data_IF_088146771074
#
_entry.id   IF_088146771074
#
_cell.length_a   1.000
_cell.length_b   1.000
_cell.length_c   1.000
_cell.angle_alpha   90.00
_cell.angle_beta   90.00
_cell.angle_gamma   90.00
#
_symmetry.space_group_name_H-M   'P 1'
#
loop_
_entity.id
_entity.type
_entity.pdbx_description
1 polymer ?
#
# COMPACT_ATOMS: atom_id res chain seq x y z
N UNK A 1 2.68 46.14 -68.87
CA UNK A 1 2.04 47.43 -69.57
C UNK A 1 0.63 47.65 -68.80
N UNK A 2 0.46 48.52 -68.93
CA UNK A 2 -0.15 49.67 -67.86
C UNK A 2 -1.50 49.42 -67.89
N UNK A 3 -2.28 49.65 -66.26
CA UNK A 3 -3.40 50.37 -66.01
C UNK A 3 -3.62 50.00 -64.62
N UNK A 4 -3.00 50.90 -63.93
CA UNK A 4 -3.40 51.72 -63.48
C UNK A 4 -4.61 52.84 -63.43
N UNK A 5 -5.34 52.70 -62.53
CA UNK A 5 -6.97 52.83 -62.41
C UNK A 5 -7.14 53.03 -60.70
N UNK A 6 -6.24 52.00 -60.00
CA UNK A 6 -6.84 51.85 -58.13
C UNK A 6 -6.31 52.79 -57.39
N UNK A 7 -5.07 53.31 -57.97
CA UNK A 7 -4.20 54.41 -56.82
C UNK A 7 -4.67 55.43 -56.35
N UNK A 8 -6.05 56.04 -56.57
CA UNK A 8 -6.23 57.64 -56.29
C UNK A 8 -7.42 57.43 -55.03
N UNK A 9 -8.44 56.47 -55.43
CA UNK A 9 -9.53 55.86 -54.07
C UNK A 9 -8.70 55.71 -52.90
N UNK A 10 -8.16 54.83 -53.00
CA UNK A 10 -7.71 53.74 -51.39
C UNK A 10 -6.48 54.50 -50.71
N UNK A 11 -5.76 55.73 -51.32
CA UNK A 11 -5.12 56.37 -50.83
C UNK A 11 -5.49 57.44 -50.17
N UNK A 12 -6.70 58.25 -50.14
CA UNK A 12 -7.92 59.04 -49.32
C UNK A 12 -8.49 58.96 -48.36
N UNK A 13 -8.77 57.61 -48.14
CA UNK A 13 -8.89 56.88 -47.39
C UNK A 13 -8.53 56.76 -46.26
N UNK A 14 -7.18 56.60 -46.02
CA UNK A 14 -5.90 56.50 -45.24
C UNK A 14 -5.02 57.20 -44.53
N UNK A 15 -5.43 58.62 -45.28
CA UNK A 15 -4.84 59.45 -45.05
C UNK A 15 -4.90 60.27 -43.72
N UNK A 16 -3.79 59.53 -42.42
CA UNK A 16 -3.79 60.69 -41.39
C UNK A 16 -3.70 59.20 -39.66
N UNK A 17 -4.07 57.99 -40.74
CA UNK A 17 -4.22 56.90 -39.87
C UNK A 17 -2.82 56.28 -39.30
N UNK A 18 -2.56 56.20 -38.06
CA UNK A 18 -1.17 55.53 -37.81
C UNK A 18 -1.45 53.91 -37.13
N UNK A 19 -0.88 53.27 -38.30
CA UNK A 19 -1.57 51.92 -38.14
C UNK A 19 -0.21 50.98 -37.64
N UNK A 20 -0.52 50.16 -36.28
CA UNK A 20 0.26 49.40 -35.53
C UNK A 20 0.34 47.78 -36.09
N UNK A 21 0.95 46.90 -35.46
CA UNK A 21 0.98 45.49 -36.08
C UNK A 21 0.09 44.67 -35.31
N UNK A 22 -0.80 45.23 -34.95
CA UNK A 22 -2.34 44.75 -34.40
C UNK A 22 -3.30 45.27 -34.89
N UNK A 23 -3.50 45.93 -36.00
CA UNK A 23 -4.55 46.75 -36.83
C UNK A 23 -5.37 45.98 -37.73
N UNK A 24 -6.13 44.73 -37.99
CA UNK A 24 -7.07 43.92 -38.36
C UNK A 24 -8.12 44.93 -39.22
N UNK A 25 -8.68 45.24 -40.72
CA UNK A 25 -9.61 45.27 -41.18
C UNK A 25 -10.48 43.91 -41.53
N UNK A 26 -11.31 44.09 -41.34
CA UNK A 26 -12.78 42.90 -41.36
C UNK A 26 -13.88 43.54 -42.40
N UNK A 27 -13.48 42.94 -43.84
CA UNK A 27 -14.38 42.97 -44.88
C UNK A 27 -15.94 41.91 -44.86
N UNK A 28 -16.56 42.27 -44.32
CA UNK A 28 -17.94 41.51 -44.46
C UNK A 28 -19.09 41.67 -45.69
N UNK A 29 -18.86 40.76 -46.81
CA UNK A 29 -19.51 40.55 -48.08
C UNK A 29 -20.54 39.98 -47.83
N UNK A 30 -21.88 39.99 -47.85
CA UNK A 30 -23.10 39.04 -48.14
C UNK A 30 -22.90 39.13 -50.07
N UNK A 31 -22.82 37.88 -50.68
CA UNK A 31 -23.31 37.23 -51.90
C UNK A 31 -24.94 37.16 -52.30
N UNK A 32 -25.38 37.98 -52.89
CA UNK A 32 -26.75 37.73 -53.10
C UNK A 32 -27.65 36.79 -53.15
N UNK A 33 -29.30 37.00 -52.46
CA UNK A 33 -29.88 35.76 -52.60
C UNK A 33 -30.47 35.64 -54.30
N UNK A 34 -29.89 34.33 -54.55
CA UNK A 34 -30.50 33.86 -55.96
C UNK A 34 -31.96 32.68 -55.75
N UNK A 35 -32.87 33.63 -55.93
CA UNK A 35 -34.07 32.68 -56.51
C UNK A 35 -34.19 32.03 -57.32
N UNK A 36 -34.04 30.92 -57.22
CA UNK A 36 -34.85 29.88 -58.51
C UNK A 36 -35.92 29.23 -58.31
N UNK A 37 -36.84 29.34 -59.17
CA UNK A 37 -38.09 29.18 -59.88
C UNK A 37 -38.48 28.14 -60.53
N UNK A 38 -38.75 26.50 -60.03
CA UNK A 38 -38.84 25.46 -60.54
C UNK A 38 -39.33 25.09 -62.22
N UNK A 39 -38.59 24.81 -62.41
CA UNK A 39 -39.69 23.42 -63.44
C UNK A 39 -39.32 21.51 -63.52
N UNK A 40 -40.26 21.77 -63.13
CA UNK A 40 -40.51 20.05 -62.33
C UNK A 40 -41.09 19.16 -64.23
N UNK A 41 -40.05 18.36 -65.12
CA UNK A 41 -40.75 17.29 -65.56
C UNK A 41 -41.25 15.88 -65.40
N UNK A 42 -42.00 15.25 -65.58
CA UNK A 42 -42.60 14.17 -64.77
C UNK A 42 -41.14 13.10 -65.07
N UNK A 43 -40.99 12.38 -63.55
CA UNK A 43 -40.45 10.91 -63.49
C UNK A 43 -41.02 10.28 -62.39
N UNK A 44 -42.08 9.92 -62.31
CA UNK A 44 -43.13 9.10 -61.21
C UNK A 44 -43.10 7.73 -61.74
N UNK A 45 -41.78 7.65 -62.60
CA UNK A 45 -41.76 5.53 -62.39
C UNK A 45 -40.13 5.25 -61.17
N UNK A 46 -39.50 6.40 -61.47
CA UNK A 46 -38.35 5.84 -61.41
C UNK A 46 -37.94 6.16 -59.94
N UNK A 47 -38.85 7.37 -59.05
CA UNK A 47 -38.59 7.64 -58.03
C UNK A 47 -39.33 6.24 -57.15
N UNK A 48 -40.46 5.65 -57.43
CA UNK A 48 -41.07 4.57 -56.47
C UNK A 48 -40.34 3.47 -56.50
N UNK A 49 -39.06 3.03 -57.22
CA UNK A 49 -38.10 2.07 -57.30
C UNK A 49 -37.16 2.84 -56.28
N UNK A 50 -36.76 3.78 -56.26
CA UNK A 50 -35.53 4.05 -55.22
C UNK A 50 -36.13 4.83 -54.20
N UNK A 51 -36.66 4.99 -54.05
CA UNK A 51 -38.05 5.44 -52.88
C UNK A 51 -38.19 3.97 -52.25
N UNK A 52 -38.61 2.86 -52.28
CA UNK A 52 -38.66 1.31 -51.82
C UNK A 52 -37.61 0.78 -51.43
N UNK A 53 -35.77 1.43 -52.08
CA UNK A 53 -34.63 0.80 -51.68
C UNK A 53 -34.48 1.71 -50.74
N UNK A 54 -34.97 2.89 -50.82
CA UNK A 54 -34.49 3.83 -49.47
C UNK A 54 -35.00 3.63 -48.45
N UNK A 55 -36.28 3.35 -48.30
CA UNK A 55 -37.13 2.99 -47.09
C UNK A 55 -36.48 1.63 -46.59
N UNK A 56 -36.61 0.91 -47.11
CA UNK A 56 -35.53 -0.40 -46.91
C UNK A 56 -34.07 -0.48 -46.27
N UNK A 57 -33.29 0.47 -47.00
CA UNK A 57 -31.88 0.84 -46.02
C UNK A 57 -32.52 1.31 -44.87
N UNK A 58 -32.84 2.72 -45.20
CA UNK A 58 -33.75 3.11 -43.43
C UNK A 58 -33.92 2.42 -42.49
N UNK A 59 -34.86 1.44 -42.66
CA UNK A 59 -35.80 0.15 -41.91
C UNK A 59 -34.26 -0.76 -41.56
N UNK A 60 -33.42 -1.13 -42.28
CA UNK A 60 -32.55 -1.81 -41.84
C UNK A 60 -31.47 -1.46 -41.33
N UNK A 61 -31.02 -0.10 -41.37
CA UNK A 61 -30.74 1.03 -40.46
C UNK A 61 -30.68 1.09 -39.42
N UNK A 62 -32.12 1.17 -38.78
CA UNK A 62 -33.22 1.53 -37.99
C UNK A 62 -33.11 0.28 -36.92
N UNK A 63 -33.16 -0.90 -37.78
CA UNK A 63 -33.14 -2.16 -36.79
C UNK A 63 -31.78 -2.67 -36.62
N UNK A 64 -30.34 -1.97 -37.33
CA UNK A 64 -29.28 -2.45 -36.71
C UNK A 64 -28.57 -1.37 -35.83
N UNK A 65 -29.29 0.47 -35.76
CA UNK A 65 -29.27 0.78 -34.39
C UNK A 65 -29.99 0.12 -33.41
N UNK A 66 -30.75 -0.35 -33.30
CA UNK A 66 -31.74 -0.77 -32.10
C UNK A 66 -31.42 -1.65 -31.56
N UNK A 67 -30.75 -2.76 -32.77
CA UNK A 67 -29.78 -4.40 -31.94
C UNK A 67 -28.87 -3.86 -31.37
N UNK A 68 -27.85 -2.53 -31.81
CA UNK A 68 -26.55 -2.08 -31.21
C UNK A 68 -26.96 -1.76 -29.92
N UNK A 69 -28.30 -0.82 -30.39
CA UNK A 69 -28.15 -0.47 -28.53
C UNK A 69 -28.88 -1.32 -27.41
N UNK A 70 -29.29 -1.90 -27.86
CA UNK A 70 -29.63 -3.00 -26.59
C UNK A 70 -28.50 -4.28 -26.25
N UNK A 71 -27.67 -4.46 -27.88
CA UNK A 71 -26.32 -4.66 -27.10
C UNK A 71 -24.98 -4.01 -26.38
N UNK A 72 -25.37 -2.79 -26.35
CA UNK A 72 -24.37 -1.99 -25.48
C UNK A 72 -25.30 -1.65 -24.17
N UNK A 73 -26.03 -1.57 -24.02
CA UNK A 73 -27.22 -1.77 -22.93
C UNK A 73 -27.23 -3.00 -22.25
N UNK A 74 -26.81 -4.17 -22.76
CA UNK A 74 -27.03 -5.03 -21.90
C UNK A 74 -25.03 -5.54 -21.39
N UNK A 75 -24.13 -4.93 -22.69
CA UNK A 75 -22.96 -5.22 -21.85
C UNK A 75 -23.11 -4.52 -20.98
N UNK A 76 -23.10 -3.10 -20.33
CA UNK A 76 -22.76 -2.04 -20.04
C UNK A 76 -24.03 -3.07 -18.20
N UNK A 77 -25.28 -3.28 -18.69
CA UNK A 77 -25.49 -4.19 -17.58
C UNK A 77 -24.91 -5.18 -16.64
N UNK A 78 -24.57 -5.99 -16.97
CA UNK A 78 -23.88 -7.21 -17.09
C UNK A 78 -22.26 -6.75 -16.37
N UNK A 79 -22.12 -5.27 -17.22
CA UNK A 79 -20.66 -4.98 -16.09
C UNK A 79 -21.01 -4.17 -14.83
N UNK A 80 -21.90 -4.07 -14.73
CA UNK A 80 -22.65 -3.00 -13.73
C UNK A 80 -22.69 -4.28 -12.46
N UNK A 81 -23.34 -5.09 -12.83
CA UNK A 81 -23.03 -7.10 -11.94
C UNK A 81 -22.11 -7.07 -11.63
N UNK A 82 -21.58 -6.95 -12.50
CA UNK A 82 -19.73 -7.51 -11.87
C UNK A 82 -19.04 -6.68 -11.23
N UNK A 83 -19.18 -5.53 -11.32
CA UNK A 83 -18.46 -4.61 -10.56
C UNK A 83 -18.92 -2.66 -9.89
N UNK A 84 -19.92 -3.64 -9.32
CA UNK A 84 -20.79 -2.22 -8.78
C UNK A 84 -20.09 -1.26 -8.04
N UNK A 85 -19.07 -1.24 -7.48
CA UNK A 85 -18.50 -0.52 -6.85
C UNK A 85 -17.08 0.52 -7.79
N UNK A 86 -17.17 1.70 -7.29
CA UNK A 86 -15.91 2.54 -8.20
C UNK A 86 -15.33 3.42 -6.88
N UNK A 87 -13.99 3.31 -6.90
CA UNK A 87 -13.11 4.01 -6.10
C UNK A 87 -12.38 5.28 -6.77
N UNK A 88 -13.35 5.95 -5.59
CA UNK A 88 -12.47 7.89 -6.07
C UNK A 88 -12.43 8.38 -5.01
N UNK A 89 -11.08 9.39 -5.45
CA UNK A 89 -9.99 9.92 -4.51
C UNK A 89 -10.65 11.28 -4.18
N UNK A 90 -11.49 11.21 -2.99
CA UNK A 90 -12.24 12.34 -2.40
C UNK A 90 -10.83 13.68 -2.04
N UNK A 91 -9.77 13.17 -0.98
CA UNK A 91 -9.16 14.29 -1.01
C UNK A 91 -7.81 14.02 -0.92
N UNK A 92 -6.83 15.07 -1.73
CA UNK A 92 -5.37 14.71 -1.67
C UNK A 92 -4.64 15.15 -0.11
N UNK A 93 -5.43 15.77 0.30
CA UNK A 93 -4.40 16.78 0.93
C UNK A 93 -5.81 16.32 2.90
N UNK A 94 -5.29 15.89 3.42
CA UNK A 94 -5.39 15.49 4.89
C UNK A 94 -4.98 16.30 5.61
N UNK A 95 -5.15 16.90 6.68
CA UNK A 95 -4.43 17.86 7.73
C UNK A 95 -3.29 16.71 8.52
N UNK A 96 -2.90 17.25 8.61
CA UNK A 96 -1.22 16.06 8.72
C UNK A 96 -1.38 15.46 10.90
N UNK A 97 -1.91 16.74 10.94
CA UNK A 97 -2.46 16.16 12.91
C UNK A 97 -3.67 14.98 12.65
N UNK A 98 -4.46 14.70 11.83
CA UNK A 98 -5.12 13.86 11.68
C UNK A 98 -4.98 12.66 11.44
N UNK A 99 -3.32 12.48 11.11
CA UNK A 99 -3.22 11.28 11.05
C UNK A 99 -2.70 10.68 11.94
N UNK A 100 -2.66 9.01 11.66
CA UNK A 100 -2.39 8.10 12.69
C UNK A 100 -0.97 7.88 12.47
N UNK A 101 -0.16 7.54 13.11
CA UNK A 101 1.38 6.85 13.12
C UNK A 101 1.09 5.51 12.54
N UNK A 102 1.68 4.82 11.65
CA UNK A 102 1.49 3.67 11.40
C UNK A 102 2.01 2.67 12.34
N UNK A 103 1.83 1.70 12.41
CA UNK A 103 2.68 0.91 13.73
C UNK A 103 4.30 0.40 12.95
N UNK A 104 5.59 0.44 13.47
CA UNK A 104 6.44 0.15 13.29
C UNK A 104 6.91 -1.35 13.65
N UNK A 105 7.13 -2.36 13.26
CA UNK A 105 8.00 -3.24 13.89
C UNK A 105 9.14 -4.03 13.67
N UNK A 106 9.80 -3.81 14.52
CA UNK A 106 11.59 -4.28 14.25
C UNK A 106 11.39 -5.37 15.17
N UNK A 107 12.03 -6.47 13.79
CA UNK A 107 12.43 -7.60 14.61
C UNK A 107 14.19 -8.11 14.59
N UNK A 108 14.37 -8.73 15.78
CA UNK A 108 15.86 -8.81 16.01
C UNK A 108 16.29 -9.70 15.45
N UNK A 109 17.48 -9.57 14.26
CA UNK A 109 17.82 -11.24 13.95
C UNK A 109 18.91 -11.80 14.94
N UNK A 110 18.81 -11.60 15.61
CA UNK A 110 19.13 -12.36 16.88
C UNK A 110 18.34 -13.00 17.96
N UNK A 111 17.51 -14.08 17.07
CA UNK A 111 16.51 -15.00 18.23
C UNK A 111 16.79 -16.03 18.99
N UNK A 112 18.06 -16.16 18.88
CA UNK A 112 18.84 -16.61 20.22
C UNK A 112 20.17 -16.83 20.73
N UNK A 113 19.98 -16.43 21.77
CA UNK A 113 21.20 -15.70 22.92
C UNK A 113 22.10 -16.45 23.56
N UNK A 114 23.26 -16.33 23.65
CA UNK A 114 24.25 -17.45 24.80
C UNK A 114 23.36 -17.06 26.15
N UNK A 115 23.09 -15.52 26.31
CA UNK A 115 22.90 -15.63 27.62
C UNK A 115 21.66 -16.88 28.06
N UNK A 116 20.72 -16.49 27.01
CA UNK A 116 19.00 -17.77 27.02
C UNK A 116 19.85 -19.20 27.33
N UNK A 117 21.16 -19.40 26.61
CA UNK A 117 21.92 -20.47 26.93
C UNK A 117 21.50 -21.10 28.33
N UNK A 118 22.54 -19.95 28.62
CA UNK A 118 22.80 -19.80 30.29
C UNK A 118 21.59 -19.86 31.27
N UNK A 119 20.84 -19.27 31.32
CA UNK A 119 19.59 -19.40 31.90
C UNK A 119 19.25 -20.61 31.92
N UNK A 120 18.67 -21.31 30.87
CA UNK A 120 18.30 -22.82 30.37
C UNK A 120 18.73 -23.72 31.40
N UNK A 121 20.53 -23.70 31.29
CA UNK A 121 20.95 -24.05 31.80
C UNK A 121 20.83 -24.35 33.53
N UNK A 122 21.03 -23.57 33.53
CA UNK A 122 20.64 -23.36 35.56
C UNK A 122 19.53 -23.91 35.63
N UNK A 123 18.24 -23.69 35.13
CA UNK A 123 17.01 -23.46 35.46
C UNK A 123 16.14 -24.82 34.97
N UNK A 124 16.57 -25.80 34.38
CA UNK A 124 16.31 -27.35 33.84
C UNK A 124 16.44 -28.21 34.79
N UNK A 125 15.54 -28.73 35.66
CA UNK A 125 16.36 -29.25 37.08
C UNK A 125 16.36 -30.68 36.19
N UNK A 126 15.03 -31.08 35.52
CA UNK A 126 15.20 -32.88 34.91
C UNK A 126 15.91 -32.82 33.80
N UNK A 127 16.09 -34.10 33.50
CA UNK A 127 16.50 -34.76 32.35
C UNK A 127 18.22 -34.37 31.96
N UNK A 128 18.68 -34.84 30.97
CA UNK A 128 19.89 -34.50 30.31
C UNK A 128 20.29 -33.38 29.80
N UNK A 129 20.93 -32.79 30.62
CA UNK A 129 21.46 -31.18 29.92
C UNK A 129 22.78 -31.16 28.55
N UNK A 130 23.02 -32.37 29.06
CA UNK A 130 24.48 -32.26 28.03
C UNK A 130 24.52 -31.54 26.63
N UNK A 131 23.50 -31.71 26.38
CA UNK A 131 22.95 -31.60 24.52
C UNK A 131 22.28 -30.26 24.61
N UNK A 132 22.29 -29.38 25.51
CA UNK A 132 21.04 -28.59 25.38
C UNK A 132 21.54 -27.42 24.42
N UNK A 133 22.93 -27.09 24.03
CA UNK A 133 23.54 -26.27 22.54
C UNK A 133 23.15 -27.03 21.24
N UNK A 134 22.58 -28.34 21.10
CA UNK A 134 22.18 -29.17 20.36
C UNK A 134 20.79 -28.64 20.10
N UNK A 135 20.07 -28.98 21.14
CA UNK A 135 18.77 -28.91 20.94
C UNK A 135 17.92 -27.41 21.10
N UNK A 136 18.22 -26.21 21.42
CA UNK A 136 18.27 -24.86 21.21
C UNK A 136 18.22 -24.39 19.86
N UNK A 137 19.17 -24.71 19.08
CA UNK A 137 19.28 -23.86 17.69
C UNK A 137 17.91 -24.40 17.29
N UNK A 138 16.95 -25.40 17.37
CA UNK A 138 16.29 -26.16 16.54
C UNK A 138 15.01 -25.36 16.98
N UNK A 139 15.02 -24.15 17.88
CA UNK A 139 13.90 -23.36 18.35
C UNK A 139 13.77 -22.55 16.84
N UNK A 140 14.81 -22.39 16.26
CA UNK A 140 14.55 -21.61 14.94
C UNK A 140 13.69 -21.74 14.25
N UNK A 141 13.75 -23.21 13.80
CA UNK A 141 12.56 -23.99 13.42
C UNK A 141 10.85 -23.80 13.41
N UNK A 142 10.88 -22.80 14.28
CA UNK A 142 9.26 -22.14 14.71
C UNK A 142 9.82 -20.65 13.95
N UNK A 143 10.11 -20.22 13.31
CA UNK A 143 10.29 -18.86 12.54
C UNK A 143 10.96 -19.17 11.08
N UNK A 144 11.50 -20.11 11.06
CA UNK A 144 12.40 -20.32 9.55
C UNK A 144 11.82 -22.47 9.28
N UNK A 145 11.97 -22.08 7.71
CA UNK A 145 11.59 -23.24 7.22
C UNK A 145 13.28 -24.28 7.80
N UNK A 146 13.00 -25.60 8.19
CA UNK A 146 14.22 -26.31 8.75
C UNK A 146 13.37 -27.89 8.05
N UNK A 147 14.75 -28.39 7.32
CA UNK A 147 14.36 -29.50 6.65
C UNK A 147 14.66 -30.81 7.65
N UNK A 148 13.30 -31.22 7.76
CA UNK A 148 12.80 -32.44 8.70
C UNK A 148 13.71 -33.67 8.46
N UNK A 149 14.48 -34.18 9.12
CA UNK A 149 15.28 -35.24 8.32
C UNK A 149 14.57 -36.24 9.80
N UNK A 150 14.71 -37.77 9.98
CA UNK A 150 14.06 -39.03 10.93
C UNK A 150 15.29 -38.30 11.91
N UNK A 151 16.74 -37.92 12.07
CA UNK A 151 17.68 -37.60 13.19
C UNK A 151 16.99 -35.89 13.63
N UNK A 152 16.65 -35.01 13.34
CA UNK A 152 16.03 -33.90 13.71
C UNK A 152 14.64 -34.27 14.18
N UNK A 153 13.85 -35.11 13.99
CA UNK A 153 12.62 -35.43 14.51
C UNK A 153 13.09 -36.16 16.09
N UNK A 154 13.36 -36.61 16.06
CA UNK A 154 14.01 -37.36 17.39
C UNK A 154 14.59 -36.37 17.93
N UNK A 155 15.22 -35.86 17.81
CA UNK A 155 15.99 -34.67 18.63
C UNK A 155 14.71 -33.61 18.88
N UNK A 156 13.85 -33.21 18.50
CA UNK A 156 12.70 -32.13 18.18
C UNK A 156 12.23 -32.85 19.54
N UNK A 157 11.75 -34.19 19.27
CA UNK A 157 10.65 -34.99 20.54
C UNK A 157 11.93 -35.12 21.37
N UNK A 158 13.13 -35.26 22.00
CA UNK A 158 13.71 -34.92 22.89
C UNK A 158 13.66 -33.92 23.75
N UNK A 159 13.74 -32.61 22.99
CA UNK A 159 14.02 -31.27 23.28
C UNK A 159 12.47 -31.15 23.64
N UNK A 160 11.42 -31.25 23.05
CA UNK A 160 9.86 -31.29 23.75
C UNK A 160 9.65 -31.98 24.89
N UNK A 161 10.01 -33.42 25.03
CA UNK A 161 10.49 -33.93 26.75
C UNK A 161 10.50 -33.94 27.49
N UNK A 162 11.99 -32.99 27.17
CA UNK A 162 12.76 -32.02 27.98
C UNK A 162 12.02 -31.07 28.98
N UNK A 163 11.31 -29.87 27.70
CA UNK A 163 10.47 -28.74 28.29
C UNK A 163 9.35 -29.10 29.03
N UNK A 164 8.43 -30.76 28.45
CA UNK A 164 7.19 -30.56 29.13
C UNK A 164 7.90 -31.34 30.56
N UNK A 165 9.06 -32.17 30.75
CA UNK A 165 9.32 -32.75 32.02
C UNK A 165 9.47 -31.17 33.16
N UNK A 166 9.89 -30.43 32.47
CA UNK A 166 10.65 -29.03 33.46
C UNK A 166 9.19 -27.29 33.22
N UNK A 167 8.21 -28.12 32.81
CA UNK A 167 6.74 -27.33 32.66
C UNK A 167 6.94 -26.11 32.03
N UNK A 168 8.09 -25.92 31.18
CA UNK A 168 8.04 -25.01 30.23
C UNK A 168 6.94 -25.18 28.89
N UNK A 169 6.21 -23.57 28.85
CA UNK A 169 5.85 -23.78 27.26
C UNK A 169 6.76 -23.21 25.99
N UNK A 170 5.66 -23.23 25.02
CA UNK A 170 7.12 -22.67 23.74
C UNK A 170 6.88 -21.32 24.17
N UNK A 171 6.04 -20.34 24.82
CA UNK A 171 5.71 -19.27 24.74
C UNK A 171 6.75 -18.91 25.62
N UNK A 172 6.90 -19.51 26.85
CA UNK A 172 7.76 -19.05 27.81
C UNK A 172 9.86 -19.18 26.85
N UNK A 173 9.52 -20.49 26.05
CA UNK A 173 11.08 -20.37 25.69
C UNK A 173 10.79 -19.26 24.60
N UNK A 174 10.19 -19.10 23.37
CA UNK A 174 10.26 -17.57 23.09
C UNK A 174 10.10 -16.44 23.38
N UNK A 175 9.69 -16.16 24.76
CA UNK A 175 9.91 -14.84 25.67
C UNK A 175 11.23 -14.91 26.01
N UNK A 176 12.05 -15.83 25.96
CA UNK A 176 13.61 -15.94 27.26
C UNK A 176 14.76 -16.42 26.37
N UNK A 177 14.32 -16.64 25.15
CA UNK A 177 15.25 -17.33 23.89
C UNK A 177 16.07 -16.03 22.89
N UNK A 178 15.36 -15.10 22.49
CA UNK A 178 15.70 -14.19 21.91
C UNK A 178 15.97 -13.58 22.56
N UNK A 179 17.08 -11.92 21.74
CA UNK A 179 17.11 -10.64 22.13
C UNK A 179 15.74 -9.83 22.83
N UNK A 180 15.77 -9.94 23.99
CA UNK A 180 14.64 -8.37 24.56
C UNK A 180 14.76 -6.69 24.08
N UNK A 181 13.90 -6.73 23.25
CA UNK A 181 13.36 -5.24 22.81
C UNK A 181 14.59 -3.89 23.56
N UNK A 182 14.84 -4.30 25.20
CA UNK A 182 15.30 -3.46 25.44
C UNK A 182 16.91 -3.21 25.31
N UNK A 183 17.28 -4.42 24.85
CA UNK A 183 18.49 -4.29 24.62
C UNK A 183 18.91 -4.54 22.98
N UNK A 184 17.81 -5.33 21.97
CA UNK A 184 17.93 -4.70 20.81
C UNK A 184 18.13 -3.03 20.58
N UNK A 185 16.45 -2.13 21.30
CA UNK A 185 16.42 -1.09 21.11
C UNK A 185 17.55 0.12 21.53
N UNK A 186 18.35 0.28 21.73
CA UNK A 186 19.59 1.28 22.24
C UNK A 186 19.11 2.55 22.24
N UNK A 187 18.29 3.52 21.11
CA UNK A 187 18.15 4.97 21.72
C UNK A 187 16.90 4.74 21.03
N UNK A 188 16.13 6.07 21.37
CA UNK A 188 14.72 6.05 20.72
C UNK A 188 14.13 7.74 20.90
N UNK A 189 13.62 8.37 19.78
CA UNK A 189 13.78 9.41 19.30
C UNK A 189 12.60 10.06 19.10
N UNK A 190 11.22 10.41 19.17
CA UNK A 190 10.49 10.60 18.75
C UNK A 190 9.84 12.38 18.74
N UNK A 191 10.05 12.65 17.63
CA UNK A 191 9.83 14.30 16.98
C UNK A 191 10.37 15.41 17.75
N UNK A 192 12.16 14.55 18.00
CA UNK A 192 13.54 15.11 17.98
C UNK A 192 13.21 15.48 19.73
N UNK A 193 12.33 14.19 20.61
CA UNK A 193 13.04 14.46 21.69
C UNK A 193 12.98 12.69 22.22
N UNK A 194 14.04 12.29 22.98
CA UNK A 194 14.22 11.31 23.31
C UNK A 194 13.59 10.64 24.51
N UNK A 195 12.96 9.43 24.00
CA UNK A 195 12.19 8.44 25.31
C UNK A 195 13.12 7.22 25.24
N UNK A 196 12.40 6.71 26.35
CA UNK A 196 13.26 5.03 27.02
C UNK A 196 12.17 4.37 25.75
N UNK A 197 13.02 3.73 25.20
CA UNK A 197 12.31 2.43 23.62
C UNK A 197 11.33 1.09 24.75
N UNK A 198 11.65 1.35 25.70
CA UNK A 198 10.45 0.40 26.27
C UNK A 198 9.16 1.04 26.47
N UNK A 199 9.16 2.48 26.40
CA UNK A 199 7.54 2.99 26.75
C UNK A 199 7.25 3.38 25.11
N UNK A 200 7.65 3.35 24.14
CA UNK A 200 7.60 3.46 22.85
C UNK A 200 6.84 1.90 22.26
N UNK A 201 7.99 1.16 22.48
CA UNK A 201 8.01 -0.16 21.35
C UNK A 201 7.64 -1.02 22.66
N UNK A 202 6.73 -1.68 21.94
CA UNK A 202 6.06 -3.11 22.79
C UNK A 202 6.52 -4.37 22.11
N UNK A 203 7.09 -5.81 23.19
CA UNK A 203 7.84 -6.79 22.60
C UNK A 203 6.22 -7.28 21.43
N UNK A 204 6.58 -8.03 20.92
CA UNK A 204 4.91 -8.64 20.05
C UNK A 204 6.03 -10.09 19.24
N UNK A 205 5.19 -10.97 19.14
CA UNK A 205 6.05 -12.30 18.32
C UNK A 205 5.12 -12.44 16.94
N UNK A 206 6.01 -12.36 15.84
CA UNK A 206 5.12 -12.72 14.46
C UNK A 206 5.81 -13.61 14.32
N UNK A 207 5.61 -13.87 12.90
CA UNK A 207 6.22 -14.91 11.95
C UNK A 207 7.85 -15.11 11.79
N UNK A 208 8.39 -14.00 11.81
CA UNK A 208 9.74 -13.33 11.58
C UNK A 208 10.77 -13.58 13.13
N UNK A 209 9.66 -13.99 14.09
CA UNK A 209 10.41 -13.85 15.31
C UNK A 209 10.00 -13.00 16.71
N UNK A 210 10.80 -12.61 17.71
CA UNK A 210 10.63 -11.87 18.82
C UNK A 210 11.21 -10.27 18.12
N UNK A 211 9.63 -9.43 18.34
CA UNK A 211 9.70 -8.20 17.44
C UNK A 211 9.43 -7.21 18.38
N UNK A 212 9.52 -5.83 17.97
CA UNK A 212 9.66 -4.80 18.93
C UNK A 212 8.50 -3.98 18.06
N UNK A 213 7.42 -3.53 18.40
CA UNK A 213 6.13 -2.65 17.67
C UNK A 213 6.08 -1.20 18.00
N UNK A 214 5.91 -0.64 17.32
CA UNK A 214 5.14 0.93 18.08
C UNK A 214 4.51 1.12 17.37
N UNK A 215 3.70 1.93 18.40
CA UNK A 215 2.59 2.36 17.63
C UNK A 215 1.61 1.20 17.29
N UNK A 216 1.71 -0.06 17.73
CA UNK A 216 0.18 -0.92 17.40
C UNK A 216 -0.41 -1.37 18.82
N UNK A 217 -1.56 -1.40 18.41
CA UNK A 217 -2.74 -1.79 19.20
C UNK A 217 -1.89 -3.71 20.01
N UNK A 218 -1.72 -4.60 19.15
CA UNK A 218 -1.12 -5.78 19.93
C UNK A 218 0.30 -5.55 20.34
N UNK A 219 0.64 -6.29 21.59
CA UNK A 219 1.81 -6.82 22.07
C UNK A 219 1.82 -8.35 22.78
N UNK A 220 3.00 -8.70 23.16
CA UNK A 220 3.04 -9.88 23.62
C UNK A 220 3.64 -9.71 25.09
N UNK A 221 2.28 -10.56 25.88
CA UNK A 221 2.67 -10.56 27.02
C UNK A 221 3.51 -11.59 28.12
N UNK A 222 4.59 -12.52 27.25
CA UNK A 222 4.97 -13.64 27.54
C UNK A 222 4.70 -14.65 27.59
N UNK A 223 3.30 -14.46 27.41
CA UNK A 223 2.49 -16.47 26.91
C UNK A 223 1.72 -16.05 25.31
N UNK A 224 1.37 -14.93 24.69
CA UNK A 224 0.67 -14.88 23.50
C UNK A 224 0.73 -13.28 23.47
N UNK A 225 0.25 -13.22 22.12
CA UNK A 225 -0.05 -11.79 21.59
C UNK A 225 -0.95 -11.43 22.05
N UNK A 226 -1.99 -9.83 22.71
CA UNK A 226 -2.98 -9.87 23.00
C UNK A 226 -2.81 -8.40 22.85
N UNK A 227 -4.22 -7.53 22.81
CA UNK A 227 -5.02 -6.63 22.36
C UNK A 227 -5.05 -5.90 23.56
N UNK A 228 -4.08 -4.52 24.09
CA UNK A 228 -3.80 -3.61 24.79
C UNK A 228 -5.14 -2.87 24.37
N UNK A 229 -5.48 -2.99 25.95
CA UNK A 229 -7.26 -2.54 26.24
C UNK A 229 -7.07 -0.62 26.50
N UNK A 230 -5.93 -0.21 26.74
CA UNK A 230 -5.05 0.93 27.06
C UNK A 230 -4.65 1.36 26.11
N UNK A 231 -4.99 1.32 24.81
CA UNK A 231 -3.69 1.53 23.58
C UNK A 231 -4.01 3.15 23.28
N UNK A 232 -3.51 4.06 23.67
CA UNK A 232 -3.68 5.25 22.80
C UNK A 232 -2.90 5.57 21.60
N UNK A 233 -3.77 5.44 20.58
CA UNK A 233 -3.18 5.81 19.20
C UNK A 233 -1.94 7.17 19.12
N UNK A 234 -0.85 6.77 18.50
CA UNK A 234 -0.24 8.45 18.58
C UNK A 234 -0.65 8.59 17.13
N UNK A 235 -0.89 10.14 17.03
CA UNK A 235 -0.86 10.80 15.77
C UNK A 235 0.87 11.60 15.47
N UNK A 236 0.65 11.96 13.90
CA UNK A 236 1.89 12.57 13.43
C UNK A 236 1.65 13.88 13.60
N UNK A 237 2.09 15.09 14.18
CA UNK A 237 2.46 16.43 14.67
C UNK A 237 2.93 16.96 13.71
N UNK A 238 4.02 16.71 13.02
CA UNK A 238 5.19 17.61 11.87
C UNK A 238 5.68 16.32 11.14
N UNK A 239 5.93 17.70 10.06
CA UNK A 239 6.79 16.33 9.07
C UNK A 239 8.75 17.07 9.00
N UNK A 240 9.33 16.06 8.50
CA UNK A 240 10.71 16.20 8.00
C UNK A 240 11.57 15.95 9.04
N UNK A 241 12.74 15.60 8.75
CA UNK A 241 13.63 14.66 9.46
C UNK A 241 13.91 14.59 10.71
N UNK A 242 14.07 16.20 11.32
CA UNK A 242 14.12 16.08 12.77
C UNK A 242 12.76 16.13 13.82
N UNK A 243 12.02 15.74 12.94
CA UNK A 243 10.35 15.26 13.93
C UNK A 243 10.28 13.60 13.49
N UNK A 244 10.48 12.68 12.67
CA UNK A 244 10.83 11.53 12.79
C UNK A 244 11.01 11.05 13.71
N UNK A 245 10.70 9.56 13.84
CA UNK A 245 10.31 8.78 15.03
C UNK A 245 12.04 7.75 14.48
N UNK A 246 13.20 8.31 15.08
CA UNK A 246 14.88 7.63 14.77
C UNK A 246 14.91 6.92 15.87
N UNK A 247 15.60 5.29 15.63
CA UNK A 247 15.80 4.69 16.13
C UNK A 247 16.91 3.76 16.05
N UNK A 248 17.73 4.11 17.06
CA UNK A 248 19.19 2.91 17.01
C UNK A 248 18.87 1.70 17.91
N UNK A 249 19.47 0.65 16.84
CA UNK A 249 19.27 -0.78 16.96
C UNK A 249 20.55 -1.31 17.15
N UNK A 250 20.84 -2.71 17.50
CA UNK A 250 21.65 -3.19 17.92
C UNK A 250 21.76 -4.42 18.55
N UNK A 251 21.82 -5.98 17.49
CA UNK A 251 21.62 -7.30 17.40
C UNK A 251 22.45 -7.69 18.89
N UNK A 252 23.60 -7.14 18.93
CA UNK A 252 24.12 -7.60 19.85
C UNK A 252 25.11 -8.73 19.78
N UNK A 253 26.13 -9.17 18.39
CA UNK A 253 26.20 -10.22 17.29
C UNK A 253 27.41 -10.85 18.83
N UNK A 254 27.98 -10.60 19.60
CA UNK A 254 28.95 -11.09 20.56
C UNK A 254 27.75 -12.15 21.44
N UNK A 255 26.41 -11.69 21.84
CA UNK A 255 25.69 -12.68 22.79
C UNK A 255 25.13 -13.56 21.83
N UNK A 256 25.16 -13.46 20.31
CA UNK A 256 24.40 -14.35 19.74
C UNK A 256 24.84 -15.96 19.81
N UNK A 257 24.22 -16.89 19.49
CA UNK A 257 24.95 -17.87 19.25
C UNK A 257 25.36 -18.36 17.87
N UNK A 258 26.69 -19.14 18.07
CA UNK A 258 27.37 -19.45 16.68
C UNK A 258 26.59 -19.83 15.67
N UNK A 259 26.17 -19.75 14.52
CA UNK A 259 25.51 -19.71 13.34
C UNK A 259 23.94 -19.47 13.14
N UNK A 260 23.66 -19.06 14.56
CA UNK A 260 22.06 -18.82 14.66
C UNK A 260 21.56 -17.24 14.19
N UNK A 261 22.28 -16.19 13.62
CA UNK A 261 21.79 -15.26 13.42
C UNK A 261 21.46 -15.39 12.04
N UNK A 262 19.61 -14.34 12.03
CA UNK A 262 18.91 -14.31 10.62
C UNK A 262 19.23 -13.75 10.44
N UNK A 263 18.74 -13.95 8.55
CA UNK A 263 18.74 -13.06 7.85
C UNK A 263 20.37 -12.31 7.70
N UNK A 264 21.28 -13.22 8.02
CA UNK A 264 22.59 -12.63 7.76
C UNK A 264 22.96 -11.50 8.74
N UNK A 265 21.91 -11.11 9.62
CA UNK A 265 22.47 -9.95 10.37
C UNK A 265 21.21 -8.78 10.07
N UNK A 266 20.70 -8.75 9.33
CA UNK A 266 19.61 -7.47 8.68
C UNK A 266 19.03 -7.92 9.48
N UNK A 267 18.21 -6.56 9.64
CA UNK A 267 16.75 -6.62 10.48
C UNK A 267 15.54 -6.27 9.63
N UNK A 268 14.83 -7.54 10.10
CA UNK A 268 13.17 -7.17 8.96
C UNK A 268 12.55 -5.86 10.03
N UNK A 269 11.61 -5.20 9.18
CA UNK A 269 10.67 -3.64 9.55
C UNK A 269 9.56 -4.02 8.16
N UNK A 270 8.55 -3.98 9.64
CA UNK A 270 7.27 -3.81 9.00
C UNK A 270 6.47 -2.73 9.36
N UNK A 271 5.79 -2.34 8.52
CA UNK A 271 4.77 -1.16 8.41
C UNK A 271 3.47 -2.25 8.45
N UNK A 272 2.48 -1.27 9.48
CA UNK A 272 1.22 -1.89 9.09
C UNK A 272 0.36 -0.62 9.97
N UNK A 273 -1.05 -1.07 9.46
CA UNK A 273 -1.76 0.39 10.54
C UNK A 273 -1.44 -0.04 11.94
N UNK A 274 -2.11 0.88 12.70
CA UNK A 274 -2.17 0.72 14.41
C UNK A 274 -2.68 -0.12 14.82
N UNK A 275 -3.99 -0.44 13.98
CA UNK A 275 -4.78 -1.57 14.43
C UNK A 275 -4.81 -3.04 13.60
N UNK A 276 -3.77 -3.12 12.99
CA UNK A 276 -3.67 -4.19 12.21
C UNK A 276 -2.44 -5.41 12.85
N UNK A 277 -2.28 -6.60 12.98
CA UNK A 277 -1.41 -7.43 13.51
C UNK A 277 0.04 -7.20 12.56
N UNK A 278 1.30 -7.29 13.00
CA UNK A 278 2.31 -6.90 11.82
C UNK A 278 2.16 -8.16 11.23
N UNK A 279 2.03 -7.64 9.52
CA UNK A 279 1.93 -8.76 8.21
C UNK A 279 3.47 -8.53 7.38
N UNK A 280 3.39 -9.43 6.76
CA UNK A 280 4.59 -9.67 5.66
C UNK A 280 4.24 -8.88 4.54
N UNK A 281 3.36 -7.84 4.53
CA UNK A 281 2.87 -7.18 3.35
C UNK A 281 3.37 -5.93 2.68
N UNK A 282 4.21 -5.33 4.10
CA UNK A 282 5.17 -4.28 3.60
C UNK A 282 6.69 -4.74 4.56
N UNK A 283 7.25 -5.29 4.67
CA UNK A 283 8.34 -6.03 5.12
C UNK A 283 9.25 -6.02 4.09
N UNK A 284 10.63 -5.00 4.80
CA UNK A 284 11.55 -4.65 4.25
C UNK A 284 12.87 -5.05 5.42
N UNK A 285 14.20 -5.65 4.62
CA UNK A 285 15.02 -6.32 5.36
C UNK A 285 16.25 -4.87 5.23
N UNK A 286 16.75 -4.74 6.55
CA UNK A 286 17.75 -3.24 6.60
C UNK A 286 19.01 -3.73 7.01
N UNK A 287 20.24 -3.63 6.48
CA UNK A 287 21.52 -4.01 6.70
C UNK A 287 21.40 -2.82 7.90
N UNK A 288 22.11 -3.56 8.88
CA UNK A 288 22.77 -2.93 10.49
C UNK A 288 24.16 -2.10 10.44
N UNK A 289 24.79 -1.93 9.13
CA UNK A 289 26.24 -1.82 8.71
C UNK A 289 25.92 0.02 8.31
N UNK A 290 24.55 1.10 8.78
CA UNK A 290 24.58 2.24 8.41
C UNK A 290 23.32 2.88 8.79
N UNK A 291 23.16 3.75 8.05
CA UNK A 291 21.57 4.79 8.48
C UNK A 291 20.84 4.26 7.28
N UNK A 292 19.57 4.42 7.83
CA UNK A 292 18.04 3.57 6.69
C UNK A 292 17.42 4.84 6.81
N UNK A 293 17.25 5.64 5.30
CA UNK A 293 15.66 6.57 5.85
C UNK A 293 14.64 6.32 4.90
N UNK A 294 13.62 6.17 5.98
CA UNK A 294 12.33 5.94 5.23
C UNK A 294 11.24 6.89 5.38
N UNK A 295 10.74 6.81 4.03
CA UNK A 295 9.79 7.72 3.82
C UNK A 295 8.51 7.03 3.64
N UNK A 296 7.46 7.39 4.59
CA UNK A 296 6.16 7.33 4.09
C UNK A 296 5.29 7.54 3.77
N UNK A 297 4.33 6.97 2.94
CA UNK A 297 2.64 7.76 2.28
C UNK A 297 1.82 6.97 2.72
N UNK A 298 1.08 7.89 4.01
CA UNK A 298 -0.43 7.30 4.21
C UNK A 298 -1.19 7.47 2.98
N UNK A 299 -1.89 6.06 2.71
CA UNK A 299 -2.97 6.06 2.37
C UNK A 299 -3.94 5.38 2.78
N UNK A 300 -5.28 6.27 2.85
CA UNK A 300 -6.48 5.18 3.36
C UNK A 300 -7.58 5.40 2.82
N UNK A 301 -8.64 4.33 2.55
CA UNK A 301 -9.65 3.68 1.63
C UNK A 301 -10.82 3.56 2.71
N UNK A 302 -11.68 4.17 2.32
CA UNK A 302 -13.20 4.01 2.70
C UNK A 302 -14.29 3.90 2.34
N UNK A 303 -15.19 3.10 2.59
CA UNK A 303 -16.36 3.00 2.21
C UNK A 303 -17.24 4.24 2.43
N UNK A 304 -18.03 4.79 1.15
CA UNK A 304 -19.06 5.68 1.49
C UNK A 304 -20.38 4.88 2.35
N UNK A 305 -21.39 6.33 3.00
CA UNK A 305 -22.20 5.74 3.78
C UNK A 305 -23.09 4.95 2.60
N UNK A 306 -23.14 5.56 1.43
CA UNK A 306 -24.28 4.31 0.02
C UNK A 306 -23.60 3.27 0.41
N UNK A 307 -22.32 3.06 -0.19
CA UNK A 307 -21.76 1.65 -0.41
C UNK A 307 -21.97 0.75 1.03
N UNK A 308 -21.74 1.49 2.38
CA UNK A 308 -22.33 0.35 3.56
C UNK A 308 -23.58 0.33 3.77
N UNK A 309 -24.15 1.03 3.19
CA UNK A 309 -25.74 0.63 3.16
C UNK A 309 -26.49 -0.05 2.38
N UNK A 310 -25.79 -0.67 1.71
CA UNK A 310 -26.11 -1.44 0.23
C UNK A 310 -26.43 -3.21 1.15
N UNK A 311 -27.28 -3.95 0.72
CA UNK A 311 -27.35 -5.23 1.77
C UNK A 311 -26.50 -6.20 1.38
N UNK A 312 -25.86 -7.01 2.26
CA UNK A 312 -24.89 -7.87 2.00
C UNK A 312 -25.41 -9.18 1.27
N UNK A 313 -25.17 -9.42 -0.15
CA UNK A 313 -25.81 -10.43 -0.98
C UNK A 313 -25.17 -11.62 0.12
N UNK A 314 -25.27 -12.75 -0.15
CA UNK A 314 -25.35 -13.74 0.78
C UNK A 314 -25.48 -15.20 -0.11
#
# INVERSE_FOLDING_TARGET
MELKVYDCFFKAMLKGMVLNDTTSALHFFFTNPVFLKKKQETVMSIISLAYRLSRCFWVVNMISVLAMSFSITYFLYNRFEEMPTRITIENQFEPIENLPYPAITLCTPNQLTQSALEYFNSTLIEGNRTELETYLPLVLGLYEFISLTNQTENLLKSFQDLLEMNRFTISDLLSHVPQNCENFLKRCYLEGKQYNCSDLFKPILTTHGYCCSFNNVYMFNGKMNVKNRNFVNRNVRATGFTKTLLVVIDFQEEDAMNATILYGGATPVMYSDWSEFPSDDELFYHDNYGESFHTLSATYTYCSEEVKSLPLWR
#
